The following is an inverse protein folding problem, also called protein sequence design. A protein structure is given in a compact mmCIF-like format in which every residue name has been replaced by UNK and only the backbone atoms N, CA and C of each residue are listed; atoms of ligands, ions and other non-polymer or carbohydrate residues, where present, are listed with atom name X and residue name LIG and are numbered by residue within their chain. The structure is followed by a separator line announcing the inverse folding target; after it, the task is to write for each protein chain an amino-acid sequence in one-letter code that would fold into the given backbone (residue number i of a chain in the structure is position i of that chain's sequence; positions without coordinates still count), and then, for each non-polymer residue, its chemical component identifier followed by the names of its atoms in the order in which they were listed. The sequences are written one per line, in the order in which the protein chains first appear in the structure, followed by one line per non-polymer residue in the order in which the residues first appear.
data_IF_692551947461
#
_entry.id   IF_692551947461
#
_cell.length_a   1.000
_cell.length_b   1.000
_cell.length_c   1.000
_cell.angle_alpha   90.00
_cell.angle_beta   90.00
_cell.angle_gamma   90.00
#
_symmetry.space_group_name_H-M   'P 1'
#
loop_
_entity.id
_entity.type
_entity.pdbx_description
1 polymer ?
#
# COMPACT_ATOMS: atom_id res chain seq x y z
N UNK A 1 9.20 -21.71 -2.46
CA UNK A 1 8.50 -20.73 -2.73
C UNK A 1 7.24 -20.81 -3.18
N UNK A 2 6.28 -20.28 -2.64
CA UNK A 2 4.41 -19.97 -3.27
C UNK A 2 4.64 -18.49 -3.19
N UNK A 3 4.25 -18.01 -4.31
CA UNK A 3 3.81 -16.33 -4.92
C UNK A 3 2.28 -16.67 -5.43
N UNK A 4 1.21 -15.86 -4.90
CA UNK A 4 0.06 -15.78 -5.43
C UNK A 4 -0.86 -16.90 -6.07
N UNK A 5 -0.17 -18.21 -5.47
CA UNK A 5 -0.67 -19.60 -6.04
C UNK A 5 0.57 -20.48 -7.00
N UNK A 6 1.07 -19.83 -7.84
CA UNK A 6 2.16 -20.10 -8.26
C UNK A 6 3.63 -20.91 -7.24
N UNK A 7 3.97 -22.15 -7.44
CA UNK A 7 5.30 -22.53 -6.84
C UNK A 7 6.40 -22.45 -7.57
N UNK A 8 7.38 -22.14 -6.86
CA UNK A 8 9.16 -22.66 -7.44
C UNK A 8 9.99 -22.94 -6.71
N UNK A 9 10.77 -24.18 -6.91
CA UNK A 9 11.51 -25.42 -5.95
C UNK A 9 12.84 -24.58 -6.70
N UNK A 10 13.66 -24.46 -5.89
CA UNK A 10 15.24 -24.32 -6.26
C UNK A 10 15.58 -23.21 -6.41
N UNK A 11 16.84 -22.33 -6.09
CA UNK A 11 17.28 -20.79 -6.13
C UNK A 11 16.98 -20.06 -7.07
N UNK A 12 17.06 -20.60 -8.95
CA UNK A 12 16.73 -20.40 -10.36
C UNK A 12 15.84 -20.02 -10.11
N UNK A 13 14.59 -21.04 -9.76
CA UNK A 13 13.44 -20.75 -10.38
C UNK A 13 12.87 -19.61 -9.46
N UNK A 14 13.29 -19.73 -7.94
CA UNK A 14 12.73 -18.67 -7.09
C UNK A 14 13.25 -17.32 -7.40
N UNK A 15 14.45 -17.22 -7.98
CA UNK A 15 14.98 -16.29 -8.34
C UNK A 15 14.00 -15.17 -9.44
N UNK A 16 13.78 -16.31 -10.52
CA UNK A 16 13.19 -15.65 -11.85
C UNK A 16 11.54 -15.74 -11.12
N UNK A 17 10.95 -15.87 -10.67
CA UNK A 17 9.23 -15.48 -10.29
C UNK A 17 9.84 -14.13 -9.48
N UNK A 18 10.81 -13.76 -8.53
CA UNK A 18 10.98 -12.49 -7.87
C UNK A 18 10.85 -11.64 -9.09
N UNK A 19 11.87 -12.52 -9.77
CA UNK A 19 12.31 -11.01 -10.79
C UNK A 19 11.00 -10.92 -11.74
N UNK A 20 10.24 -11.55 -12.17
CA UNK A 20 9.13 -10.95 -12.51
C UNK A 20 8.00 -10.43 -11.89
N UNK A 21 7.60 -10.20 -10.42
CA UNK A 21 6.73 -9.88 -9.70
C UNK A 21 7.07 -8.02 -9.93
N UNK A 22 8.02 -7.76 -10.27
CA UNK A 22 8.17 -5.92 -10.65
C UNK A 22 8.50 -5.43 -9.48
N UNK A 23 8.98 -4.50 -9.85
CA UNK A 23 9.04 -3.23 -7.94
C UNK A 23 8.29 -3.01 -7.33
N UNK A 24 8.26 -3.19 -5.99
CA UNK A 24 7.78 -2.81 -4.77
C UNK A 24 8.01 -1.85 -4.02
N UNK A 25 7.55 -0.90 -3.47
CA UNK A 25 7.57 0.10 -2.65
C UNK A 25 6.59 -0.77 -0.99
N UNK A 26 7.35 -0.99 -0.01
CA UNK A 26 6.73 -1.45 0.97
C UNK A 26 6.57 -0.19 2.05
N UNK A 27 5.12 0.15 2.32
CA UNK A 27 4.60 1.33 2.83
C UNK A 27 4.41 1.27 4.13
N UNK A 28 3.91 0.28 4.90
CA UNK A 28 3.90 0.05 6.41
C UNK A 28 3.74 -1.44 5.93
N UNK A 29 4.48 -2.32 7.16
CA UNK A 29 4.96 -3.29 7.70
C UNK A 29 4.65 -3.57 9.56
N UNK A 30 3.94 -4.72 10.04
CA UNK A 30 4.40 -5.15 10.85
C UNK A 30 4.64 -6.47 10.65
N UNK A 31 5.52 -6.85 11.74
CA UNK A 31 6.64 -7.98 11.98
C UNK A 31 5.76 -8.93 13.26
N UNK A 32 5.71 -10.20 12.78
CA UNK A 32 5.30 -11.00 13.84
C UNK A 32 6.30 -12.06 13.88
N UNK A 33 7.16 -12.34 15.07
CA UNK A 33 7.51 -13.49 14.97
C UNK A 33 7.52 -14.56 15.82
N UNK A 34 7.87 -15.85 15.72
CA UNK A 34 7.16 -16.84 16.17
C UNK A 34 8.95 -18.08 16.27
N UNK A 35 9.44 -18.19 17.47
CA UNK A 35 10.59 -19.08 17.81
C UNK A 35 9.66 -20.55 18.00
N UNK A 36 9.95 -21.76 17.17
CA UNK A 36 9.75 -22.69 17.87
C UNK A 36 10.92 -23.63 18.79
N UNK A 37 10.97 -23.92 20.08
CA UNK A 37 12.07 -23.83 21.01
C UNK A 37 12.26 -25.19 20.78
N UNK A 38 12.27 -26.18 19.88
CA UNK A 38 12.33 -27.55 20.35
C UNK A 38 12.96 -27.94 18.64
N UNK A 39 12.80 -27.16 17.67
CA UNK A 39 13.33 -27.33 16.18
C UNK A 39 14.06 -26.71 15.31
N UNK A 40 14.55 -25.08 16.54
CA UNK A 40 15.33 -24.12 15.84
C UNK A 40 14.72 -23.78 14.77
N UNK A 41 13.41 -24.03 14.49
CA UNK A 41 12.76 -23.27 13.27
C UNK A 41 12.32 -21.88 13.28
N UNK A 42 12.64 -21.29 12.76
CA UNK A 42 12.18 -19.64 12.58
C UNK A 42 10.67 -19.54 11.63
N UNK A 43 9.64 -18.98 12.41
CA UNK A 43 8.63 -18.75 11.71
C UNK A 43 8.37 -17.00 12.00
N UNK A 44 8.64 -16.45 10.76
CA UNK A 44 8.38 -15.20 10.40
C UNK A 44 7.19 -14.89 9.69
N UNK A 45 6.08 -13.84 10.11
CA UNK A 45 5.37 -13.68 9.16
C UNK A 45 5.02 -12.28 9.40
N UNK A 46 4.74 -11.38 8.18
CA UNK A 46 4.98 -9.95 7.78
C UNK A 46 3.60 -9.84 7.04
N UNK A 47 2.65 -8.75 7.65
CA UNK A 47 1.49 -8.16 6.94
C UNK A 47 1.74 -6.64 6.96
N UNK A 48 0.82 -6.08 5.83
CA UNK A 48 1.54 -4.66 5.58
C UNK A 48 0.82 -4.73 4.04
N UNK A 49 0.94 -3.26 3.39
CA UNK A 49 0.77 -2.55 2.27
C UNK A 49 2.06 -2.11 1.82
N UNK A 50 2.30 -2.63 0.56
CA UNK A 50 2.45 -2.24 -0.20
C UNK A 50 2.07 -1.60 -1.67
N UNK A 51 2.88 -1.03 -2.21
CA UNK A 51 2.90 -0.73 -3.96
C UNK A 51 3.28 -1.69 -4.71
N UNK A 52 2.67 -2.32 -5.80
CA UNK A 52 2.95 -3.33 -6.85
C UNK A 52 2.17 -2.61 -7.88
N UNK A 53 2.46 -2.70 -9.54
CA UNK A 53 2.22 -2.39 -10.28
C UNK A 53 1.35 -1.33 -10.29
N UNK A 54 2.00 -0.41 -9.22
CA UNK A 54 1.16 1.03 -9.00
C UNK A 54 0.29 1.19 -7.98
N UNK A 55 -0.62 0.29 -7.56
CA UNK A 55 -1.66 0.04 -7.01
C UNK A 55 -1.39 -0.31 -5.58
N UNK A 56 -2.44 -0.14 -4.47
CA UNK A 56 -1.70 -0.16 -3.02
C UNK A 56 -2.17 -1.69 -2.85
N UNK A 57 -1.67 -2.65 -2.30
CA UNK A 57 -1.90 -3.76 -1.94
C UNK A 57 -1.41 -3.93 -0.68
N UNK A 58 -2.82 -4.90 -0.24
CA UNK A 58 -2.33 -5.61 1.37
C UNK A 58 -1.60 -6.85 0.91
N UNK A 59 -0.56 -7.36 1.44
CA UNK A 59 0.36 -8.53 1.35
C UNK A 59 0.78 -9.26 2.72
N UNK A 60 0.18 -10.46 2.38
CA UNK A 60 1.39 -11.42 3.78
C UNK A 60 2.45 -12.41 3.04
N UNK A 61 3.36 -12.41 3.68
CA UNK A 61 4.73 -12.60 3.46
C UNK A 61 5.04 -13.68 5.08
N UNK A 62 5.15 -14.77 5.17
CA UNK A 62 5.40 -15.86 5.20
C UNK A 62 6.64 -16.47 4.56
N UNK A 63 7.70 -16.38 6.52
CA UNK A 63 9.33 -17.31 6.10
C UNK A 63 8.79 -18.25 6.78
N UNK A 64 9.34 -19.89 6.63
CA UNK A 64 10.01 -20.47 7.30
C UNK A 64 11.31 -20.76 7.22
N UNK A 65 12.26 -20.93 8.31
CA UNK A 65 14.04 -20.88 8.00
C UNK A 65 14.49 -21.83 9.15
N UNK A 66 15.44 -21.77 9.00
CA UNK A 66 16.78 -22.35 10.05
C UNK A 66 17.91 -21.11 10.71
N UNK A 67 18.34 -21.16 11.47
CA UNK A 67 19.58 -19.86 11.86
C UNK A 67 20.31 -20.39 10.73
N UNK A 68 20.99 -18.93 10.35
CA UNK A 68 22.66 -19.20 9.47
C UNK A 68 23.55 -18.58 10.12
N UNK A 69 24.63 -19.34 9.82
CA UNK A 69 25.97 -18.42 10.44
C UNK A 69 26.71 -17.90 9.17
N UNK A 70 27.36 -16.81 9.91
CA UNK A 70 27.58 -15.94 10.86
C UNK A 70 26.72 -15.23 12.01
N UNK A 71 25.41 -14.92 10.93
CA UNK A 71 24.70 -14.39 11.64
C UNK A 71 23.29 -13.89 10.46
N UNK A 72 22.05 -14.51 10.37
CA UNK A 72 20.76 -14.38 9.52
C UNK A 72 20.09 -15.81 10.18
N UNK A 73 19.26 -15.97 8.32
CA UNK A 73 18.29 -17.13 8.60
C UNK A 73 18.16 -17.61 7.00
N UNK A 74 18.52 -19.19 6.94
CA UNK A 74 18.48 -19.61 5.85
C UNK A 74 16.43 -19.88 6.05
N UNK A 75 16.17 -19.60 4.66
CA UNK A 75 15.09 -19.53 4.24
C UNK A 75 14.80 -20.93 3.87
N UNK A 76 13.80 -21.47 4.35
CA UNK A 76 13.81 -23.00 4.07
C UNK A 76 12.33 -23.06 2.52
N UNK A 77 11.31 -22.17 3.32
CA UNK A 77 9.79 -22.12 2.74
C UNK A 77 9.44 -20.43 2.55
N UNK A 78 9.13 -20.13 1.79
CA UNK A 78 8.39 -18.62 1.88
C UNK A 78 7.14 -18.69 1.26
N UNK A 79 5.82 -17.95 1.89
CA UNK A 79 4.72 -17.96 1.03
C UNK A 79 4.20 -16.74 1.03
N UNK A 80 4.14 -15.87 0.14
CA UNK A 80 3.63 -14.80 -0.46
C UNK A 80 2.16 -14.44 -1.09
N UNK A 81 1.42 -13.82 -0.71
CA UNK A 81 0.28 -13.09 -1.40
C UNK A 81 -0.06 -11.54 -1.08
N UNK A 82 -0.92 -11.52 -1.67
CA UNK A 82 -1.04 -10.07 -2.35
C UNK A 82 -2.90 -10.30 -2.56
N UNK A 83 -3.51 -8.99 -1.92
CA UNK A 83 -5.06 -8.67 -2.13
C UNK A 83 -5.12 -7.25 -2.57
N UNK A 84 -5.73 -7.15 -3.66
CA UNK A 84 -6.24 -5.58 -4.32
C UNK A 84 -6.71 -4.91 -3.23
N UNK A 85 -6.26 -3.39 -2.12
CA UNK A 85 -7.01 -2.65 -1.75
C UNK A 85 -8.27 -2.08 -2.34
N UNK A 86 -9.59 -2.19 -2.06
CA UNK A 86 -10.46 -1.66 -2.79
C UNK A 86 -10.31 0.13 -2.39
N UNK A 87 -9.96 0.63 -4.00
CA UNK A 87 -10.43 2.33 -3.16
C UNK A 87 -11.87 2.60 -3.06
N UNK A 88 -12.35 2.88 -1.81
CA UNK A 88 -13.50 3.16 -1.54
C UNK A 88 -13.53 4.83 -2.28
N UNK A 89 -13.81 5.22 -3.26
CA UNK A 89 -14.03 6.41 -3.61
C UNK A 89 -14.09 7.66 -2.27
N UNK A 90 -13.31 8.57 -1.78
CA UNK A 90 -13.93 9.69 -1.34
C UNK A 90 -15.07 10.20 -0.89
N UNK A 91 -15.79 10.51 0.06
CA UNK A 91 -17.15 11.01 0.10
C UNK A 91 -16.74 12.59 -1.04
N UNK A 92 -17.59 12.60 -1.75
CA UNK A 92 -17.65 13.72 -2.86
C UNK A 92 -18.48 14.74 -2.20
N UNK A 93 -17.68 15.70 -1.43
CA UNK A 93 -17.82 16.89 -0.90
C UNK A 93 -19.06 17.82 -1.94
N UNK A 94 -20.25 18.02 -1.08
CA UNK A 94 -20.96 18.60 -1.99
C UNK A 94 -20.44 19.97 -2.37
N UNK A 95 -20.61 20.76 -3.59
CA UNK A 95 -19.64 21.77 -3.82
C UNK A 95 -20.57 22.59 -3.38
N UNK A 96 -19.96 23.81 -2.96
CA UNK A 96 -20.43 24.79 -2.21
C UNK A 96 -21.78 25.51 -2.77
N UNK A 97 -22.80 25.20 -1.77
CA UNK A 97 -23.89 25.95 -2.63
C UNK A 97 -23.88 27.63 -2.40
N UNK A 98 -22.98 28.24 -3.48
CA UNK A 98 -23.42 29.64 -3.60
C UNK A 98 -24.69 29.83 -3.56
N UNK A 99 -25.34 30.44 -2.48
CA UNK A 99 -26.73 30.99 -2.42
C UNK A 99 -27.26 32.08 -3.42
N UNK A 100 -27.71 31.99 -4.42
CA UNK A 100 -28.47 32.95 -5.59
C UNK A 100 -28.06 34.63 -4.73
N UNK A 101 -27.26 35.18 -4.71
CA UNK A 101 -27.06 36.69 -4.26
C UNK A 101 -28.32 37.43 -4.82
N UNK A 102 -29.45 37.71 -3.99
CA UNK A 102 -30.52 38.18 -4.14
C UNK A 102 -29.92 39.79 -4.98
N UNK A 103 -29.30 40.26 -4.84
CA UNK A 103 -28.61 41.45 -4.08
C UNK A 103 -27.69 41.98 -6.06
N UNK A 104 -27.19 41.27 -6.68
CA UNK A 104 -26.53 41.80 -7.80
C UNK A 104 -27.51 41.73 -8.70
N UNK A 105 -27.13 43.11 -9.12
CA UNK A 105 -28.04 43.99 -10.82
C UNK A 105 -27.22 42.81 -12.17
N UNK A 106 -28.67 42.27 -12.89
CA UNK A 106 -28.49 41.26 -13.51
C UNK A 106 -27.08 42.32 -15.07
N UNK A 107 -26.53 40.92 -14.89
CA UNK A 107 -25.15 41.66 -16.28
C UNK A 107 -23.68 41.84 -15.43
N UNK A 108 -23.16 41.90 -13.98
CA UNK A 108 -22.07 42.32 -13.89
C UNK A 108 -21.11 41.08 -13.74
N UNK A 109 -20.40 41.32 -14.67
CA UNK A 109 -18.68 40.26 -14.80
C UNK A 109 -18.34 40.82 -13.65
N UNK A 110 -18.20 39.80 -12.52
CA UNK A 110 -16.80 40.39 -11.92
C UNK A 110 -15.71 39.34 -12.15
N UNK A 111 -14.56 39.91 -12.65
CA UNK A 111 -13.28 39.62 -12.63
C UNK A 111 -13.11 37.94 -11.73
N UNK A 112 -12.39 36.83 -12.44
CA UNK A 112 -12.21 35.85 -11.61
C UNK A 112 -11.27 35.97 -10.31
N UNK A 113 -10.33 37.27 -11.08
CA UNK A 113 -9.41 37.76 -9.78
C UNK A 113 -10.28 38.77 -8.23
N UNK A 114 -11.48 39.24 -8.42
CA UNK A 114 -11.95 39.87 -7.29
C UNK A 114 -12.60 38.76 -6.47
N UNK A 115 -12.63 37.62 -7.23
CA UNK A 115 -13.25 35.96 -6.21
C UNK A 115 -12.49 35.36 -5.43
N UNK A 116 -11.09 35.26 -5.06
CA UNK A 116 -9.68 34.73 -5.09
C UNK A 116 -9.52 36.07 -3.13
N UNK A 117 -10.02 37.31 -3.92
CA UNK A 117 -9.67 38.30 -2.33
C UNK A 117 -10.39 38.08 -1.35
N UNK A 118 -11.78 37.45 -1.96
CA UNK A 118 -12.90 37.12 -0.82
C UNK A 118 -13.13 36.44 0.03
N UNK A 119 -12.44 35.15 -0.67
CA UNK A 119 -11.99 33.93 -0.06
C UNK A 119 -10.42 33.90 0.61
N UNK A 120 -9.91 34.51 0.46
CA UNK A 120 -8.75 35.01 1.57
C UNK A 120 -8.79 35.38 2.99
N UNK A 121 -9.31 36.94 2.90
CA UNK A 121 -9.95 37.59 3.65
C UNK A 121 -11.06 36.78 4.96
N UNK A 122 -11.67 35.61 4.49
CA UNK A 122 -12.52 35.18 5.17
C UNK A 122 -11.70 33.60 5.63
N UNK A 123 -10.65 33.68 5.66
CA UNK A 123 -9.78 32.60 6.61
C UNK A 123 -10.50 30.94 6.85
N UNK A 124 -10.85 30.32 5.76
CA UNK A 124 -11.22 28.76 5.70
C UNK A 124 -10.18 28.49 5.23
#
# INVERSE_FOLDING_TARGET
MNFDGETAVGGDAIAAVLMGVGHSNLVTMRMTAFLEPITEVHVITFLGHCILDGQIRLFNQLFIGVPAVPVGMHVRHSHFTTLPVPMVPAPVAPAPVVPPDEDLPAGANIPADDFLEGILANGL
#
